data_IF_162829761688
#
_entry.id   IF_162829761688
#
_cell.length_a   1.000
_cell.length_b   1.000
_cell.length_c   1.000
_cell.angle_alpha   90.00
_cell.angle_beta   90.00
_cell.angle_gamma   90.00
#
_symmetry.space_group_name_H-M   'P 1'
#
loop_
_entity.id
_entity.type
_entity.pdbx_description
1 polymer ?
#
# COMPACT_ATOMS: atom_id res chain seq x y z
N UNK A 1 6.00 -1.22 22.65
CA UNK A 1 5.97 -1.96 22.07
C UNK A 1 5.83 -1.09 20.59
N UNK A 2 7.26 -1.64 20.25
CA UNK A 2 7.31 -0.49 18.49
C UNK A 2 6.14 -1.75 18.24
N UNK A 3 5.22 -0.22 17.36
CA UNK A 3 4.00 -0.26 16.69
C UNK A 3 4.44 -0.78 15.11
N UNK A 4 4.06 -1.83 14.65
CA UNK A 4 4.69 -2.76 13.80
C UNK A 4 4.50 -1.73 12.57
N UNK A 5 4.93 -1.08 11.78
CA UNK A 5 5.05 -0.56 10.57
C UNK A 5 4.88 -1.15 9.34
N UNK A 6 3.39 -0.88 8.83
CA UNK A 6 2.80 -1.29 7.03
C UNK A 6 4.23 -0.98 6.79
N UNK A 7 4.96 -1.95 5.82
CA UNK A 7 6.16 -1.03 4.91
C UNK A 7 5.32 -1.11 3.66
N UNK A 8 5.21 -0.02 2.65
CA UNK A 8 4.65 -0.39 1.41
C UNK A 8 5.75 0.12 0.34
N UNK A 9 5.49 -0.87 -0.93
CA UNK A 9 6.25 -1.30 -1.87
C UNK A 9 5.44 -0.98 -3.28
N UNK A 10 6.01 0.33 -3.99
CA UNK A 10 5.60 0.04 -5.66
C UNK A 10 5.66 -0.99 -6.52
N UNK A 11 5.56 -1.82 -7.08
CA UNK A 11 5.36 -2.73 -7.98
C UNK A 11 5.06 -2.26 -9.14
N UNK A 12 5.87 -2.48 -10.42
CA UNK A 12 5.46 -2.32 -11.64
C UNK A 12 5.51 -3.84 -12.28
N UNK A 13 4.11 -4.03 -12.85
CA UNK A 13 3.67 -5.33 -13.41
C UNK A 13 3.87 -5.23 -14.86
N UNK A 14 3.04 -4.40 -15.11
CA UNK A 14 3.50 -3.79 -16.88
C UNK A 14 3.53 -2.08 -16.61
N UNK A 15 3.00 -2.03 -18.21
CA UNK A 15 3.24 -0.84 -18.36
C UNK A 15 2.16 0.24 -17.90
N UNK A 16 1.01 -0.15 -17.97
CA UNK A 16 -0.15 0.24 -17.15
C UNK A 16 -0.65 -0.50 -16.33
N UNK A 17 -0.22 -1.00 -15.98
CA UNK A 17 -0.54 -2.09 -14.00
C UNK A 17 1.02 -1.77 -12.99
N UNK A 18 0.49 -1.41 -12.39
CA UNK A 18 1.06 -0.75 -11.16
C UNK A 18 0.04 -1.70 -9.62
N UNK A 19 1.25 -2.10 -8.57
CA UNK A 19 0.41 -2.56 -7.56
C UNK A 19 1.30 -2.11 -6.11
N UNK A 20 0.63 -1.57 -5.08
CA UNK A 20 1.19 -1.45 -3.94
C UNK A 20 1.48 -2.72 -3.20
N UNK A 21 2.69 -3.02 -2.82
CA UNK A 21 2.70 -4.30 -2.04
C UNK A 21 2.37 -3.94 -0.51
N UNK A 22 1.33 -4.12 0.39
CA UNK A 22 1.91 -4.00 1.86
C UNK A 22 2.40 -4.54 2.62
N UNK A 23 3.37 -4.56 3.30
CA UNK A 23 3.80 -5.47 4.05
C UNK A 23 3.77 -5.46 5.75
N UNK A 24 3.11 -6.14 6.35
CA UNK A 24 3.26 -6.02 7.82
C UNK A 24 4.32 -7.30 8.75
N UNK A 25 4.63 -7.33 9.22
CA UNK A 25 5.60 -8.39 10.00
C UNK A 25 4.25 -9.41 10.71
N UNK A 26 4.46 -10.59 10.36
CA UNK A 26 3.74 -11.38 10.72
C UNK A 26 2.35 -11.89 10.85
N UNK A 27 1.65 -10.84 9.18
CA UNK A 27 0.71 -11.22 8.23
C UNK A 27 1.32 -11.60 6.90
N UNK A 28 0.38 -11.69 6.07
CA UNK A 28 0.53 -12.04 4.72
C UNK A 28 0.65 -10.61 3.98
N UNK A 29 1.56 -10.30 3.07
CA UNK A 29 1.63 -9.27 2.20
C UNK A 29 0.51 -8.84 1.13
N UNK A 30 -0.62 -7.68 1.24
CA UNK A 30 -1.24 -7.37 0.49
C UNK A 30 -1.07 -6.51 -0.59
N UNK A 31 -1.98 -6.73 -1.66
CA UNK A 31 -1.91 -6.13 -3.28
C UNK A 31 -3.05 -5.04 -2.82
N UNK A 32 -2.53 -3.87 -3.25
CA UNK A 32 -3.37 -3.01 -3.96
C UNK A 32 -2.92 -2.84 -5.18
N UNK A 33 -4.24 -2.94 -5.60
CA UNK A 33 -4.25 -3.14 -7.56
C UNK A 33 -4.65 -2.20 -7.83
N UNK A 34 -5.33 -2.20 -9.38
CA UNK A 34 -5.81 -0.61 -10.00
C UNK A 34 -5.29 0.31 -10.12
N UNK A 35 -3.59 0.34 -10.05
CA UNK A 35 -3.01 1.40 -10.13
C UNK A 35 -2.40 1.24 -11.93
N UNK A 36 -2.63 2.56 -12.60
CA UNK A 36 -2.29 2.12 -14.01
C UNK A 36 -1.02 3.28 -14.32
N UNK A 37 -0.30 3.86 -12.75
CA UNK A 37 1.15 3.99 -13.49
C UNK A 37 2.01 4.44 -12.25
N UNK A 38 3.21 4.80 -12.24
CA UNK A 38 4.19 4.86 -11.05
C UNK A 38 3.63 6.54 -10.23
N UNK A 39 3.03 7.10 -11.04
CA UNK A 39 3.16 8.88 -10.20
C UNK A 39 1.34 8.24 -9.27
N UNK A 40 0.24 7.82 -9.94
CA UNK A 40 -0.63 6.93 -9.33
C UNK A 40 -0.66 6.48 -7.91
N UNK A 41 0.33 4.68 -8.40
CA UNK A 41 0.85 4.57 -7.29
C UNK A 41 1.51 5.38 -5.87
N UNK A 42 2.36 6.58 -6.22
CA UNK A 42 3.31 7.52 -5.48
C UNK A 42 1.95 8.49 -4.52
N UNK A 43 1.33 9.06 -5.42
CA UNK A 43 0.33 9.56 -4.91
C UNK A 43 -0.97 8.77 -3.70
N UNK A 44 -0.88 7.74 -4.45
CA UNK A 44 -1.76 6.84 -3.49
C UNK A 44 -1.29 6.59 -2.14
N UNK A 45 0.02 6.54 -1.89
CA UNK A 45 1.03 6.34 -0.88
C UNK A 45 1.22 7.82 0.31
N UNK A 46 1.43 9.05 -0.76
CA UNK A 46 1.28 10.16 -0.14
C UNK A 46 -0.23 10.72 0.25
N UNK A 47 -0.96 10.46 -0.16
CA UNK A 47 -2.13 10.84 -0.07
C UNK A 47 -3.01 10.13 1.04
N UNK A 48 -4.45 10.99 1.02
CA UNK A 48 -5.16 10.37 2.17
C UNK A 48 -5.48 8.74 1.98
N UNK A 49 -5.36 8.05 0.65
CA UNK A 49 -5.91 6.72 0.67
C UNK A 49 -4.98 5.84 1.20
N UNK A 50 -4.00 6.04 1.72
CA UNK A 50 -2.92 5.40 2.25
C UNK A 50 -3.82 5.21 3.90
N UNK A 51 -3.73 6.14 4.68
CA UNK A 51 -4.96 6.91 6.06
C UNK A 51 -6.13 5.77 5.93
N UNK A 52 -6.85 5.88 5.18
CA UNK A 52 -7.88 5.42 4.85
C UNK A 52 -8.27 3.47 4.57
N UNK A 53 -6.93 3.13 3.81
CA UNK A 53 -6.79 1.71 3.68
C UNK A 53 -5.97 1.18 5.14
N UNK A 54 -5.23 1.78 5.57
CA UNK A 54 -4.71 1.97 7.11
C UNK A 54 -6.13 1.45 8.09
N UNK A 55 -6.82 2.47 8.34
CA UNK A 55 -7.99 2.54 8.98
C UNK A 55 -9.03 0.96 8.45
N UNK A 56 -9.17 0.87 7.20
CA UNK A 56 -10.18 -0.90 7.16
C UNK A 56 -9.41 -2.34 7.10
N UNK A 57 -8.42 -1.85 7.16
CA UNK A 57 -7.26 -3.09 7.64
C UNK A 57 -7.09 -3.14 9.15
N UNK A 58 -7.17 -2.47 10.38
CA UNK A 58 -7.32 -2.57 11.54
C UNK A 58 -5.95 -1.31 11.60
N UNK A 59 -4.87 -1.34 11.05
CA UNK A 59 -3.64 -0.75 11.40
C UNK A 59 -3.75 0.72 11.92
N UNK A 60 -4.40 1.25 12.04
CA UNK A 60 -4.94 2.61 12.44
C UNK A 60 -6.00 3.24 12.89
N UNK A 61 -6.15 3.48 14.26
CA UNK A 61 -6.95 3.79 14.66
C UNK A 61 -7.54 5.71 14.47
#
# INVERSE_FOLDING_TARGET
MAKAKVTFKIIRNAEDDWNILAEYPGAEPRHITGLTSKADADDWLNGDRRIGWLRSQGYAK
#
